data_IF_061270840796
#
_entry.id   IF_061270840796
#
_cell.length_a   1.000
_cell.length_b   1.000
_cell.length_c   1.000
_cell.angle_alpha   90.00
_cell.angle_beta   90.00
_cell.angle_gamma   90.00
#
_symmetry.space_group_name_H-M   'P 1'
#
loop_
_entity.id
_entity.type
_entity.pdbx_description
1 polymer ?
#
# COMPACT_ATOMS: atom_id res chain seq x y z
N UNK A 1 -18.54 -18.03 9.75
CA UNK A 1 -18.42 -16.40 8.92
C UNK A 1 -16.97 -15.72 8.59
N UNK A 2 -16.52 -16.16 7.63
CA UNK A 2 -15.07 -15.89 6.90
C UNK A 2 -15.48 -14.25 7.04
N UNK A 3 -14.73 -13.46 7.12
CA UNK A 3 -14.71 -11.65 6.98
C UNK A 3 -13.79 -11.47 6.35
N UNK A 4 -13.81 -10.99 5.48
CA UNK A 4 -12.75 -11.12 4.05
C UNK A 4 -12.01 -9.81 4.75
N UNK A 5 -12.41 -8.74 5.61
CA UNK A 5 -11.21 -7.97 6.29
C UNK A 5 -10.39 -8.60 7.21
N UNK A 6 -10.76 -9.84 7.58
CA UNK A 6 -9.73 -10.89 8.67
C UNK A 6 -8.72 -11.24 7.28
N UNK A 7 -9.38 -12.18 6.32
CA UNK A 7 -8.30 -13.02 5.16
C UNK A 7 -7.64 -11.52 4.61
N UNK A 8 -8.38 -10.54 4.36
CA UNK A 8 -6.86 -9.82 3.84
C UNK A 8 -5.88 -9.02 4.84
N UNK A 9 -6.34 -8.96 6.17
CA UNK A 9 -5.86 -8.34 7.01
C UNK A 9 -4.85 -9.29 7.55
N UNK A 10 -5.13 -10.64 7.49
CA UNK A 10 -3.99 -11.72 7.82
C UNK A 10 -3.57 -12.37 6.49
N UNK A 11 -3.53 -12.09 5.07
CA UNK A 11 -2.93 -12.16 4.45
C UNK A 11 -1.51 -11.00 3.72
N UNK A 12 -2.13 -9.72 3.92
CA UNK A 12 -1.10 -8.58 4.67
C UNK A 12 -0.26 -8.88 5.44
N UNK A 13 -0.49 -9.59 6.87
CA UNK A 13 0.06 -9.62 7.50
C UNK A 13 1.29 -11.03 7.62
N UNK A 14 0.76 -11.40 6.91
CA UNK A 14 1.95 -12.64 6.47
C UNK A 14 3.09 -12.60 4.81
N UNK A 15 2.17 -11.94 4.33
CA UNK A 15 3.30 -11.46 3.48
C UNK A 15 4.30 -10.09 3.46
N UNK A 16 3.74 -9.00 4.32
CA UNK A 16 4.06 -7.52 4.22
C UNK A 16 5.05 -7.67 5.80
N UNK A 17 4.73 -8.72 6.88
CA UNK A 17 5.58 -8.75 7.89
C UNK A 17 6.89 -9.61 7.92
N UNK A 18 6.98 -10.66 7.24
CA UNK A 18 7.88 -11.56 7.07
C UNK A 18 9.11 -10.80 6.99
N UNK A 19 9.37 -9.55 7.11
CA UNK A 19 10.51 -8.77 6.85
C UNK A 19 10.51 -7.39 8.35
N UNK A 20 9.72 -7.53 8.76
CA UNK A 20 9.80 -6.56 9.86
C UNK A 20 9.36 -7.37 11.52
N UNK A 21 10.44 -7.42 12.09
CA UNK A 21 10.00 -7.77 13.52
C UNK A 21 9.39 -6.29 14.13
N UNK A 22 8.64 -6.61 15.45
CA UNK A 22 7.62 -5.63 15.93
C UNK A 22 6.28 -5.16 15.08
N UNK A 23 5.01 -5.84 15.35
CA UNK A 23 3.58 -5.86 14.93
C UNK A 23 3.17 -4.95 16.05
N UNK A 24 3.33 -4.99 17.38
CA UNK A 24 2.85 -4.35 19.09
C UNK A 24 2.98 -2.48 18.12
N UNK A 25 3.69 -2.20 17.80
CA UNK A 25 4.06 -0.80 17.37
C UNK A 25 3.56 -0.36 16.30
N UNK A 26 3.14 -1.16 15.27
CA UNK A 26 2.58 -0.70 14.33
C UNK A 26 0.80 -0.44 14.55
N UNK A 27 0.10 -1.46 15.10
CA UNK A 27 -1.22 -1.19 15.04
C UNK A 27 -1.11 0.09 16.14
N UNK A 28 -0.55 0.97 17.27
CA UNK A 28 -0.45 1.86 17.18
C UNK A 28 0.03 3.04 16.97
N UNK A 29 1.02 2.95 15.93
CA UNK A 29 1.38 3.93 15.13
C UNK A 29 1.14 4.38 13.87
N UNK A 30 0.40 3.30 13.03
CA UNK A 30 -0.47 3.12 11.97
C UNK A 30 -1.73 3.42 12.05
N UNK A 31 -2.44 3.60 13.43
CA UNK A 31 -3.53 4.54 13.50
C UNK A 31 -3.31 6.17 13.74
N UNK A 32 -1.63 6.47 13.99
CA UNK A 32 -1.54 7.74 14.12
C UNK A 32 -0.93 8.61 12.80
N UNK A 33 -0.70 7.38 11.78
CA UNK A 33 -0.17 7.93 10.70
C UNK A 33 -0.37 7.55 9.51
N UNK A 34 -1.78 8.31 9.13
CA UNK A 34 -2.04 8.04 7.59
C UNK A 34 -1.25 8.60 7.19
N UNK A 35 -0.73 7.76 5.98
CA UNK A 35 0.85 8.29 4.85
C UNK A 35 0.27 9.50 3.88
N UNK A 36 -0.98 9.47 3.34
CA UNK A 36 -1.94 10.24 2.80
C UNK A 36 -2.09 11.89 3.26
N UNK A 37 -2.07 11.95 4.50
CA UNK A 37 -2.23 13.09 5.41
C UNK A 37 -0.73 13.67 6.49
N UNK A 38 0.56 12.85 6.55
CA UNK A 38 1.30 13.48 6.47
C UNK A 38 2.11 14.99 5.71
N UNK A 39 2.21 15.70 6.87
CA UNK A 39 2.61 17.03 6.39
C UNK A 39 4.04 17.14 5.95
N UNK A 40 4.85 16.48 5.92
CA UNK A 40 6.27 15.91 5.57
C UNK A 40 6.48 14.23 5.64
N UNK A 41 7.61 14.24 4.80
CA UNK A 41 8.03 12.99 4.67
C UNK A 41 9.51 12.69 5.16
N UNK A 42 9.88 13.07 5.70
CA UNK A 42 11.23 13.60 6.18
C UNK A 42 11.63 12.25 7.17
N UNK A 43 10.53 11.53 7.89
CA UNK A 43 11.02 10.62 8.70
C UNK A 43 10.57 9.60 7.83
N UNK A 44 10.62 9.46 6.50
CA UNK A 44 10.26 7.94 5.50
C UNK A 44 11.33 8.08 4.92
N UNK A 45 12.18 8.90 4.55
CA UNK A 45 13.33 8.91 3.85
C UNK A 45 14.90 9.03 4.27
N UNK A 46 15.71 8.62 3.29
CA UNK A 46 16.99 8.73 3.85
C UNK A 46 17.77 9.56 2.57
N UNK A 47 18.39 10.45 2.80
CA UNK A 47 18.98 10.90 1.56
C UNK A 47 20.24 10.30 1.43
N UNK A 48 20.81 10.35 0.17
CA UNK A 48 22.07 10.25 -0.68
C UNK A 48 23.23 10.54 0.13
N UNK A 49 24.36 10.10 0.22
CA UNK A 49 25.57 11.02 0.57
C UNK A 49 26.23 11.85 0.20
N UNK A 50 26.04 12.22 -1.62
CA UNK A 50 26.23 13.42 -2.26
C UNK A 50 25.25 14.60 -1.52
N UNK A 51 24.15 13.80 -1.60
CA UNK A 51 22.63 15.29 -1.56
C UNK A 51 23.02 15.79 0.03
N UNK A 52 23.57 14.80 0.82
CA UNK A 52 23.73 15.31 2.73
C UNK A 52 25.15 16.34 2.67
N UNK A 53 25.56 15.99 1.95
CA UNK A 53 27.32 16.89 1.71
C UNK A 53 26.60 18.38 0.89
N UNK A 54 25.92 18.29 -0.27
CA UNK A 54 25.29 19.56 -0.94
C UNK A 54 24.35 20.29 -0.40
N UNK A 55 23.50 19.52 0.49
CA UNK A 55 22.36 19.99 1.16
C UNK A 55 23.13 20.04 2.38
N UNK A 56 24.04 21.04 3.01
CA UNK A 56 24.43 21.35 4.33
C UNK A 56 23.38 22.07 5.12
N UNK A 57 21.79 21.43 4.95
CA UNK A 57 21.02 22.36 5.83
C UNK A 57 19.40 21.35 5.62
N UNK A 58 19.35 20.13 5.29
CA UNK A 58 18.94 18.90 5.90
C UNK A 58 17.69 18.80 4.52
N UNK A 59 16.10 18.42 4.88
CA UNK A 59 15.23 17.88 4.06
C UNK A 59 14.34 19.03 3.28
N UNK A 60 14.13 19.01 1.82
CA UNK A 60 13.36 19.76 1.17
C UNK A 60 12.40 19.34 0.73
N UNK A 61 11.54 20.51 0.55
CA UNK A 61 9.89 20.85 0.50
C UNK A 61 9.77 19.94 -0.80
N UNK A 62 10.39 19.88 -1.77
CA UNK A 62 10.46 19.56 -3.23
C UNK A 62 10.62 17.63 -2.49
N UNK A 63 11.16 17.13 -2.19
CA UNK A 63 10.98 16.11 -1.80
C UNK A 63 9.58 15.42 -1.74
N UNK A 64 8.96 16.24 -0.46
CA UNK A 64 7.30 15.83 -0.26
C UNK A 64 6.66 15.91 -1.60
N UNK A 65 7.04 16.95 -2.60
CA UNK A 65 6.01 17.16 -3.72
C UNK A 65 6.17 15.91 -4.66
N UNK A 66 7.22 15.27 -4.68
CA UNK A 66 7.59 14.12 -5.64
C UNK A 66 7.26 12.92 -5.34
N UNK A 67 7.43 12.71 -3.62
CA UNK A 67 7.02 11.74 -2.84
C UNK A 67 5.14 11.56 -2.91
N UNK A 68 4.52 12.53 -2.75
CA UNK A 68 2.98 12.81 -3.25
C UNK A 68 2.38 12.45 -4.55
N UNK A 69 3.34 12.88 -5.72
CA UNK A 69 2.69 12.54 -6.61
C UNK A 69 3.26 11.17 -6.68
N UNK A 70 3.84 10.71 -6.67
CA UNK A 70 4.41 8.93 -6.77
C UNK A 70 3.46 8.14 -6.02
N UNK A 71 3.02 8.63 -4.98
CA UNK A 71 2.01 8.04 -4.14
C UNK A 71 0.23 7.98 -4.91
N UNK A 72 0.34 9.01 -5.26
CA UNK A 72 -1.11 9.90 -6.22
C UNK A 72 -0.79 8.70 -7.51
N UNK A 73 0.13 8.14 -8.30
CA UNK A 73 0.26 7.40 -9.20
C UNK A 73 -0.41 5.95 -8.92
N UNK A 74 0.72 5.68 -7.69
CA UNK A 74 0.84 4.35 -7.48
C UNK A 74 -0.87 4.13 -6.53
N UNK A 75 -1.32 4.73 -6.20
CA UNK A 75 -2.87 5.05 -5.88
C UNK A 75 -4.32 4.64 -6.78
N UNK A 76 -3.70 5.66 -7.94
CA UNK A 76 -4.64 5.63 -9.23
C UNK A 76 -4.40 3.92 -9.81
N UNK A 77 -3.10 3.60 -10.02
CA UNK A 77 -2.68 2.30 -11.12
C UNK A 77 -3.41 1.48 -10.21
N UNK A 78 -3.11 1.23 -8.68
CA UNK A 78 -3.96 -0.01 -7.55
C UNK A 78 -4.92 -0.18 -7.91
N UNK A 79 -5.97 1.08 -8.18
CA UNK A 79 -7.50 1.09 -7.98
C UNK A 79 -7.51 0.54 -9.41
N UNK A 80 -6.97 0.92 -10.31
CA UNK A 80 -7.42 0.28 -11.50
C UNK A 80 -7.14 -1.52 -11.66
N UNK A 81 -5.90 -1.44 -11.19
CA UNK A 81 -5.50 -3.24 -10.66
C UNK A 81 -6.85 -3.71 -9.83
N UNK A 82 -7.02 -3.15 -9.03
CA UNK A 82 -8.54 -3.57 -8.21
C UNK A 82 -9.98 -3.92 -8.97
N UNK A 83 -10.41 -2.72 -9.85
CA UNK A 83 -11.11 -2.90 -10.85
C UNK A 83 -11.10 -3.96 -11.42
N UNK A 84 -9.97 -4.38 -12.30
CA UNK A 84 -10.11 -5.63 -13.19
C UNK A 84 -9.79 -6.95 -12.53
N UNK A 85 -9.63 -7.03 -11.58
CA UNK A 85 -9.91 -7.77 -10.79
C UNK A 85 -11.42 -8.62 -10.88
N UNK A 86 -11.23 -10.02 -11.44
CA UNK A 86 -12.76 -10.42 -11.52
C UNK A 86 -13.33 -10.88 -10.45
N UNK A 87 -12.93 -10.13 -9.22
CA UNK A 87 -13.40 -10.71 -7.74
C UNK A 87 -14.87 -11.33 -8.43
N UNK A 88 -16.22 -10.29 -8.17
CA UNK A 88 -16.90 -10.36 -8.30
C UNK A 88 -17.78 -11.57 -9.46
N UNK A 89 -16.76 -12.26 -10.57
CA UNK A 89 -17.30 -13.98 -11.13
C UNK A 89 -16.47 -14.65 -10.67
N UNK A 90 -15.18 -14.70 -10.56
CA UNK A 90 -14.45 -15.68 -9.69
C UNK A 90 -14.26 -15.68 -8.18
N UNK A 91 -14.83 -15.10 -7.46
CA UNK A 91 -14.71 -14.94 -6.20
C UNK A 91 -12.80 -14.09 -5.40
N UNK A 92 -12.87 -14.91 -4.44
CA UNK A 92 -11.09 -13.31 -4.10
C UNK A 92 -9.54 -14.57 -4.08
N UNK A 93 -9.26 -14.14 -5.16
CA UNK A 93 -7.50 -14.94 -4.64
C UNK A 93 -6.94 -14.35 -4.58
N UNK A 94 -5.67 -15.24 -3.40
CA UNK A 94 -4.56 -14.76 -2.70
C UNK A 94 -3.50 -14.29 -2.96
N UNK A 95 -3.27 -14.52 -5.08
CA UNK A 95 -2.31 -13.64 -5.64
C UNK A 95 -2.93 -12.40 -5.98
N UNK A 96 -4.05 -12.12 -5.82
CA UNK A 96 -4.32 -10.27 -5.60
C UNK A 96 -3.28 -9.22 -5.02
N UNK A 97 -2.94 -9.62 -3.79
CA UNK A 97 -2.25 -9.45 -2.42
C UNK A 97 -1.03 -8.97 -3.08
N UNK A 98 -0.02 -10.40 -3.79
CA UNK A 98 0.97 -10.83 -4.12
C UNK A 98 1.36 -10.13 -5.38
N UNK A 99 0.62 -9.54 -5.97
CA UNK A 99 0.63 -8.42 -6.98
C UNK A 99 0.44 -7.11 -7.05
N UNK A 100 -0.41 -7.05 -6.17
CA UNK A 100 -0.27 -5.17 -5.49
C UNK A 100 0.64 -5.11 -5.19
N UNK A 101 0.99 -5.71 -3.94
CA UNK A 101 2.22 -5.92 -3.11
C UNK A 101 3.30 -5.51 -4.23
N UNK A 102 3.53 -6.37 -4.90
CA UNK A 102 4.38 -6.35 -6.15
C UNK A 102 4.88 -5.38 -6.89
N UNK A 103 3.31 -5.17 -7.49
CA UNK A 103 3.02 -3.83 -8.02
C UNK A 103 4.05 -2.47 -7.41
N UNK A 104 3.57 -1.74 -6.19
CA UNK A 104 4.02 -1.33 -5.51
C UNK A 104 5.20 -1.12 -5.18
N UNK A 105 5.73 -2.49 -4.59
CA UNK A 105 6.96 -2.83 -4.44
C UNK A 105 8.27 -2.36 -5.66
N UNK A 106 8.01 -2.34 -6.87
CA UNK A 106 8.75 -2.28 -8.27
C UNK A 106 8.44 -0.91 -7.95
N UNK A 107 7.32 0.16 -8.19
CA UNK A 107 7.14 1.21 -8.51
C UNK A 107 8.07 2.34 -6.85
N UNK A 108 7.93 2.07 -6.47
CA UNK A 108 9.17 2.47 -5.53
C UNK A 108 10.38 2.29 -5.77
N UNK A 109 11.12 1.24 -6.23
CA UNK A 109 12.56 0.82 -6.68
C UNK A 109 12.69 1.58 -8.15
N UNK A 110 11.83 1.66 -9.14
CA UNK A 110 11.95 2.70 -10.28
C UNK A 110 12.06 3.82 -10.29
N UNK A 111 11.31 4.50 -8.55
CA UNK A 111 11.24 5.57 -8.05
C UNK A 111 12.63 6.11 -7.76
N UNK A 112 13.38 5.20 -6.82
CA UNK A 112 14.59 5.38 -6.27
C UNK A 112 15.67 5.22 -7.35
N UNK A 113 15.64 4.41 -8.12
CA UNK A 113 16.64 4.56 -9.39
C UNK A 113 16.43 5.41 -10.00
N UNK A 114 15.87 6.43 -10.19
CA UNK A 114 15.73 7.86 -10.60
C UNK A 114 16.52 8.74 -10.78
N UNK A 115 17.59 9.50 -11.68
CA UNK A 115 18.95 10.26 -11.70
C UNK A 115 18.15 11.42 -10.70
N UNK A 116 17.08 11.59 -10.95
CA UNK A 116 16.34 12.80 -10.14
C UNK A 116 16.00 12.58 -8.50
N UNK A 117 15.94 11.35 -7.99
CA UNK A 117 15.32 11.09 -7.31
C UNK A 117 16.61 10.82 -6.57
N UNK A 118 16.93 11.96 -5.20
CA UNK A 118 17.90 11.95 -4.14
C UNK A 118 17.97 11.57 -2.90
N UNK A 119 16.80 10.43 -2.73
CA UNK A 119 16.41 9.44 -1.75
C UNK A 119 16.52 8.56 -1.62
N UNK A 120 16.09 7.57 -0.23
CA UNK A 120 15.88 6.13 -0.62
C UNK A 120 14.21 6.12 0.69
N UNK A 121 13.62 5.31 0.62
CA UNK A 121 12.56 4.83 1.33
C UNK A 121 13.07 4.14 2.40
N UNK A 122 13.09 4.37 3.66
CA UNK A 122 12.55 3.55 5.08
C UNK A 122 12.14 2.43 5.06
N UNK A 123 12.73 1.14 5.23
CA UNK A 123 12.05 0.08 5.70
C UNK A 123 10.24 -0.19 5.58
N UNK A 124 9.72 0.85 6.93
CA UNK A 124 8.47 1.06 7.26
C UNK A 124 7.65 1.81 6.30
N UNK A 125 8.32 2.55 5.12
CA UNK A 125 7.47 3.75 4.33
C UNK A 125 6.11 2.59 3.43
N UNK A 126 7.13 1.38 2.86
CA UNK A 126 6.36 0.26 2.48
C UNK A 126 5.04 -0.35 2.71
N UNK A 127 5.75 -0.26 4.39
CA UNK A 127 4.23 -1.18 5.14
C UNK A 127 3.15 -0.16 5.24
N UNK A 128 3.55 1.01 5.76
CA UNK A 128 2.80 2.15 5.66
C UNK A 128 2.18 2.81 4.54
N UNK A 129 2.51 2.71 3.28
CA UNK A 129 1.78 2.60 1.99
C UNK A 129 0.93 1.41 1.17
N UNK A 130 1.33 0.51 2.15
CA UNK A 130 0.31 -0.77 1.50
C UNK A 130 -0.61 -0.89 2.25
N UNK A 131 -0.76 -0.39 3.48
CA UNK A 131 -1.44 -0.62 4.20
C UNK A 131 -2.70 1.06 4.48
N UNK A 132 -1.75 2.19 4.27
CA UNK A 132 -3.11 3.28 3.82
C UNK A 132 -3.91 2.89 2.63
N UNK A 133 -3.23 2.04 1.44
CA UNK A 133 -3.84 1.67 0.28
C UNK A 133 -4.95 1.24 0.40
N UNK A 134 -4.84 -0.41 0.82
CA UNK A 134 -5.74 -1.68 1.29
C UNK A 134 -6.87 -1.59 2.01
N UNK A 135 -6.53 -0.47 3.40
CA UNK A 135 -7.47 0.04 3.71
C UNK A 135 -8.46 1.48 3.09
N UNK A 136 -8.03 2.34 2.21
CA UNK A 136 -8.61 2.66 1.38
C UNK A 136 -9.49 2.39 0.03
N UNK A 137 -8.99 1.11 -0.29
CA UNK A 137 -9.79 0.42 -1.04
C UNK A 137 -10.23 -0.72 -0.62
N UNK A 138 -10.55 -1.20 0.70
CA UNK A 138 -11.19 -2.19 1.52
C UNK A 138 -12.64 -2.09 1.31
N UNK A 139 -13.06 -0.97 1.06
CA UNK A 139 -14.80 -0.81 0.50
C UNK A 139 -15.04 -1.76 -0.69
N UNK A 140 -14.16 -1.19 -1.99
CA UNK A 140 -14.76 -2.29 -2.94
C UNK A 140 -14.12 -2.87 -3.26
N UNK A 141 -13.22 -4.16 -2.16
CA UNK A 141 -12.95 -5.39 -2.11
C UNK A 141 -14.40 -6.63 -1.83
N UNK A 142 -14.73 -5.58 -0.54
CA UNK A 142 -15.62 -6.21 0.07
C UNK A 142 -17.10 -6.13 -0.91
N UNK A 143 -17.30 -4.89 -1.34
CA UNK A 143 -18.13 -4.98 -2.70
C UNK A 143 -18.04 -5.83 -4.21
N UNK A 144 -17.48 -6.31 -4.27
CA UNK A 144 -17.06 -7.35 -5.54
C UNK A 144 -17.08 -8.89 -4.86
N UNK A 145 -16.85 -8.77 -3.58
CA UNK A 145 -17.00 -9.94 -3.00
C UNK A 145 -18.51 -10.39 -2.69
N UNK A 146 -19.24 -9.82 -2.12
CA UNK A 146 -20.62 -9.43 -1.86
C UNK A 146 -21.25 -10.02 -3.28
N UNK A 147 -20.73 -9.16 -4.39
CA UNK A 147 -21.54 -9.67 -5.53
C UNK A 147 -21.47 -10.61 -6.05
N UNK A 148 -19.91 -11.18 -6.02
CA UNK A 148 -19.41 -12.72 -6.33
C UNK A 148 -20.69 -13.87 -4.97
N UNK A 149 -20.87 -13.37 -3.98
CA UNK A 149 -21.64 -14.36 -2.85
C UNK A 149 -23.34 -14.17 -3.61
N UNK A 150 -23.68 -12.93 -4.02
CA UNK A 150 -25.12 -12.87 -4.05
C UNK A 150 -25.73 -13.79 -5.30
N UNK A 151 -24.42 -13.55 -6.28
CA UNK A 151 -24.38 -14.32 -7.95
C UNK A 151 -24.21 -15.45 -7.68
N UNK A 152 -23.69 -16.38 -6.39
CA UNK A 152 -23.52 -17.77 -6.20
C UNK A 152 -24.42 -18.29 -5.17
N UNK A 153 -25.10 -17.77 -4.42
CA UNK A 153 -25.92 -18.39 -3.32
C UNK A 153 -27.11 -19.09 -4.29
N UNK A 154 -27.36 -20.07 -4.01
CA UNK A 154 -28.51 -20.78 -4.67
C UNK A 154 -29.68 -20.41 -3.47
N UNK A 155 -30.40 -19.32 -4.20
CA UNK A 155 -31.64 -19.00 -4.10
C UNK A 155 -32.45 -20.06 -3.65
N UNK A 156 -32.74 -20.49 -3.16
CA UNK A 156 -33.60 -21.52 -2.35
C UNK A 156 -34.69 -21.40 -3.26
N UNK A 157 -35.13 -22.38 -4.30
CA UNK A 157 -36.00 -22.42 -5.08
C UNK A 157 -36.90 -23.82 -4.22
N UNK A 158 -37.91 -23.01 -4.00
CA UNK A 158 -39.07 -23.70 -3.63
C UNK A 158 -40.12 -24.07 -4.43
#
# INVERSE_FOLDING_TARGET
MLNIKNILFSLYKSEVLSDSEHFSDLKTKSKKCNIFKVSSYSEYIQLNKVEKVLKFLGYSKEYDAQINKLITDIVEQVNKMIMSYNIAKMGYNKTYIQELTGFIRAKLVEHEEKETTKYTFKKHFFSDLVFAIFNKEQMTFVKQHNIFRESNDPVHYF
#
